data_IF_178951415874
#
_entry.id   IF_178951415874
#
_cell.length_a   1.000
_cell.length_b   1.000
_cell.length_c   1.000
_cell.angle_alpha   90.00
_cell.angle_beta   90.00
_cell.angle_gamma   90.00
#
_symmetry.space_group_name_H-M   'P 1'
#
loop_
_entity.id
_entity.type
_entity.pdbx_description
1 polymer ?
#
# COMPACT_ATOMS: atom_id res chain seq x y z
N UNK A 1 17.70 10.58 6.98
CA UNK A 1 16.70 9.88 6.44
C UNK A 1 16.78 9.51 4.68
N UNK A 2 17.21 8.24 3.99
CA UNK A 2 17.32 8.71 2.43
C UNK A 2 15.63 9.23 1.95
N UNK A 3 15.93 10.16 1.18
CA UNK A 3 14.82 10.84 0.50
C UNK A 3 13.63 10.13 0.23
N UNK A 4 14.60 9.20 -0.93
CA UNK A 4 14.07 7.67 -1.56
C UNK A 4 12.86 6.99 -0.96
N UNK A 5 12.18 7.29 0.00
CA UNK A 5 11.28 6.32 0.73
C UNK A 5 10.29 6.80 0.85
N UNK A 6 9.12 5.90 0.60
CA UNK A 6 7.86 6.32 0.77
C UNK A 6 7.04 5.39 1.60
N UNK A 7 6.22 5.45 2.95
CA UNK A 7 5.21 4.89 3.62
C UNK A 7 3.97 5.17 3.20
N UNK A 8 3.22 3.80 3.21
CA UNK A 8 1.91 3.91 3.08
C UNK A 8 1.04 2.89 4.01
N UNK A 9 -0.01 3.89 4.62
CA UNK A 9 -1.11 2.90 5.45
C UNK A 9 -1.78 2.70 5.16
N UNK A 10 -2.31 1.71 4.87
CA UNK A 10 -3.48 0.75 4.19
C UNK A 10 -4.81 0.83 5.78
N UNK A 11 -5.74 1.31 5.99
CA UNK A 11 -6.71 1.04 7.25
C UNK A 11 -7.93 0.12 6.18
N UNK A 12 -7.88 -0.06 5.18
CA UNK A 12 -9.47 0.38 4.94
C UNK A 12 -9.36 -0.94 3.69
N UNK A 13 -10.46 -1.78 3.63
CA UNK A 13 -10.58 -3.24 3.52
C UNK A 13 -11.59 -3.51 2.27
N UNK A 14 -12.22 -2.21 1.79
CA UNK A 14 -13.03 -2.60 0.60
C UNK A 14 -12.03 -2.73 -0.76
N UNK A 15 -12.49 -3.17 -1.68
CA UNK A 15 -11.85 -3.12 -3.34
C UNK A 15 -11.81 -1.99 -3.42
N UNK A 16 -12.39 -0.99 -3.78
CA UNK A 16 -12.18 0.89 -4.08
C UNK A 16 -11.54 1.43 -3.17
N UNK A 17 -11.48 1.21 -2.20
CA UNK A 17 -10.02 1.75 -1.15
C UNK A 17 -8.78 0.95 -1.41
N UNK A 18 -9.01 -0.24 -2.00
CA UNK A 18 -7.51 -1.02 -2.26
C UNK A 18 -6.64 0.02 -3.75
N UNK A 19 -7.33 0.07 -4.55
CA UNK A 19 -6.99 0.37 -5.81
C UNK A 19 -5.77 1.72 -5.31
N UNK A 20 -6.29 2.92 -4.90
CA UNK A 20 -5.59 4.55 -4.50
C UNK A 20 -3.76 3.76 -3.65
N UNK A 21 -3.66 2.96 -2.84
CA UNK A 21 -2.06 2.61 -1.95
C UNK A 21 -1.78 1.89 -3.03
N UNK A 22 -2.32 0.99 -3.66
CA UNK A 22 -1.84 -0.06 -4.54
C UNK A 22 -1.14 0.72 -5.64
N UNK A 23 -1.93 1.49 -6.29
CA UNK A 23 -1.58 1.95 -7.36
C UNK A 23 -0.32 2.77 -7.19
N UNK A 24 -0.46 3.94 -5.97
CA UNK A 24 0.68 4.94 -5.73
C UNK A 24 1.78 3.84 -5.51
N UNK A 25 1.93 2.58 -4.80
CA UNK A 25 2.71 2.00 -4.05
C UNK A 25 3.96 1.31 -5.64
N UNK A 26 2.90 0.99 -6.73
CA UNK A 26 3.76 0.48 -7.63
C UNK A 26 4.46 1.30 -8.61
N UNK A 27 3.68 3.24 -8.56
CA UNK A 27 4.31 3.75 -9.15
C UNK A 27 5.38 5.09 -8.80
N UNK A 28 5.81 4.80 -7.01
CA UNK A 28 6.59 4.87 -6.18
C UNK A 28 7.28 3.69 -6.37
N UNK A 29 7.41 2.63 -6.36
CA UNK A 29 8.63 1.44 -6.91
C UNK A 29 8.90 1.82 -8.45
N UNK A 30 8.29 1.87 -9.09
CA UNK A 30 8.78 2.10 -10.39
C UNK A 30 9.42 3.58 -10.96
N UNK A 31 9.49 4.64 -9.90
CA UNK A 31 9.52 5.77 -9.91
C UNK A 31 11.24 5.36 -8.89
N UNK A 32 11.51 4.32 -8.74
CA UNK A 32 13.04 3.99 -7.58
C UNK A 32 12.91 4.65 -6.03
N UNK A 33 11.54 4.73 -5.74
CA UNK A 33 11.32 5.04 -4.25
C UNK A 33 11.57 3.29 -3.91
N UNK A 34 12.17 2.85 -1.92
CA UNK A 34 12.05 2.40 -1.41
C UNK A 34 10.25 2.81 -0.63
N UNK A 35 9.06 1.70 -1.52
CA UNK A 35 7.59 1.72 -0.87
C UNK A 35 7.66 0.73 0.48
N UNK A 36 7.43 1.18 1.24
CA UNK A 36 6.67 0.51 2.59
C UNK A 36 5.48 0.35 2.75
N UNK A 37 4.42 -0.55 2.86
CA UNK A 37 3.00 -0.60 2.94
C UNK A 37 2.86 -1.34 4.28
N UNK A 38 2.04 -0.70 4.98
CA UNK A 38 1.37 -1.16 6.96
C UNK A 38 0.17 -1.17 6.57
N UNK A 39 -0.29 -2.67 6.74
CA UNK A 39 -1.94 -3.36 6.38
C UNK A 39 -2.24 -3.14 8.08
N UNK A 40 -3.36 -2.36 8.01
CA UNK A 40 -3.70 -2.38 9.71
C UNK A 40 -5.17 -2.23 10.15
N UNK A 41 -6.22 -2.83 10.75
CA UNK A 41 -7.39 -2.80 10.86
C UNK A 41 -8.33 -3.56 9.87
N UNK A 42 -8.76 -3.03 9.15
CA UNK A 42 -9.99 -3.26 7.84
C UNK A 42 -8.82 -3.38 6.81
N UNK A 43 -7.73 -3.30 7.08
CA UNK A 43 -6.91 -3.29 5.59
C UNK A 43 -6.16 -4.86 5.28
N UNK A 44 -6.08 -5.67 6.90
CA UNK A 44 -5.73 -7.15 6.84
C UNK A 44 -6.54 -8.16 5.79
N UNK A 45 -7.76 -7.71 5.49
CA UNK A 45 -8.75 -8.73 4.52
C UNK A 45 -7.74 -8.65 3.54
N UNK A 46 -7.39 -7.25 2.57
CA UNK A 46 -6.43 -7.35 1.59
C UNK A 46 -5.81 -8.12 1.31
N UNK A 47 -5.01 -8.74 2.24
CA UNK A 47 -3.68 -9.68 2.40
C UNK A 47 -3.94 -11.09 2.28
N UNK A 48 -5.14 -11.34 2.36
CA UNK A 48 -5.82 -12.44 1.89
C UNK A 48 -5.77 -13.22 0.56
N UNK A 49 -5.38 -14.10 0.46
CA UNK A 49 -5.03 -15.44 -0.42
C UNK A 49 -6.72 -15.48 -1.72
N UNK A 50 -7.50 -15.36 -0.71
CA UNK A 50 -8.85 -15.71 -1.36
C UNK A 50 -9.46 -14.66 -0.39
N UNK A 51 -10.41 -13.47 -1.21
CA UNK A 51 -10.70 -12.37 -0.10
C UNK A 51 -12.35 -12.54 -0.18
#
# INVERSE_FOLDING_TARGET
>A
MDPNTMSIIVTKGTLDWAYPPFILATTGAAMGLEVSMFFTFYGLPLLLKDL
#
